data_IF_148937318542
#
_entry.id   IF_148937318542
#
_cell.length_a   1.000
_cell.length_b   1.000
_cell.length_c   1.000
_cell.angle_alpha   90.00
_cell.angle_beta   90.00
_cell.angle_gamma   90.00
#
_symmetry.space_group_name_H-M   'P 1'
#
loop_
_entity.id
_entity.type
_entity.pdbx_description
1 polymer ?
#
# COMPACT_ATOMS: atom_id res chain seq x y z
N UNK A 1 6.55 13.35 2.18
CA UNK A 1 6.03 11.46 2.12
C UNK A 1 6.50 10.65 1.64
N UNK A 2 7.30 9.44 2.57
CA UNK A 2 8.02 8.50 2.22
C UNK A 2 7.16 7.37 2.60
N UNK A 3 7.51 6.82 1.47
CA UNK A 3 7.04 5.22 1.68
C UNK A 3 8.12 4.20 1.33
N UNK A 4 8.15 3.77 3.00
CA UNK A 4 9.75 2.32 3.66
C UNK A 4 8.80 1.60 3.30
N UNK A 5 9.97 0.05 3.17
CA UNK A 5 9.02 -1.42 3.19
C UNK A 5 9.96 -1.77 4.16
N UNK A 6 8.63 -2.92 4.57
CA UNK A 6 9.59 -3.55 6.01
C UNK A 6 9.98 -5.20 5.60
N UNK A 7 11.15 -5.64 5.85
CA UNK A 7 11.55 -7.11 5.77
C UNK A 7 10.47 -8.11 5.36
N UNK A 8 9.10 -8.25 6.09
CA UNK A 8 7.71 -8.69 6.20
C UNK A 8 6.92 -7.74 5.22
N UNK A 9 6.53 -7.00 4.71
CA UNK A 9 6.43 -6.51 3.90
C UNK A 9 6.34 -7.30 1.82
N UNK A 10 8.23 -7.35 2.19
CA UNK A 10 8.67 -8.10 0.73
C UNK A 10 8.89 -9.73 0.95
N UNK A 11 8.66 -10.16 1.93
CA UNK A 11 7.83 -11.14 2.23
C UNK A 11 6.80 -12.01 1.97
N UNK A 12 5.93 -10.83 2.21
CA UNK A 12 4.36 -10.99 1.75
C UNK A 12 3.81 -10.84 0.18
N UNK A 13 5.10 -10.00 0.06
CA UNK A 13 4.69 -9.44 -1.39
C UNK A 13 5.67 -10.15 -2.47
N UNK A 14 6.60 -11.21 -1.92
CA UNK A 14 7.15 -11.98 -2.82
C UNK A 14 6.48 -13.30 -3.05
N UNK A 15 5.24 -13.71 -1.98
CA UNK A 15 4.25 -14.61 -2.20
C UNK A 15 3.30 -14.62 -3.24
N UNK A 16 2.97 -13.21 -3.55
CA UNK A 16 2.10 -12.79 -4.06
C UNK A 16 1.99 -13.44 -5.34
N UNK A 17 0.66 -13.64 -6.46
CA UNK A 17 0.75 -14.42 -7.79
C UNK A 17 1.67 -13.24 -8.75
N UNK A 18 1.95 -13.41 -9.72
CA UNK A 18 2.65 -12.27 -10.78
C UNK A 18 1.44 -11.06 -11.31
N UNK A 19 0.39 -11.39 -11.29
CA UNK A 19 -0.59 -10.65 -11.29
C UNK A 19 -1.13 -9.46 -10.54
N UNK A 20 -1.31 -9.94 -9.65
CA UNK A 20 -1.35 -9.25 -8.25
C UNK A 20 -0.12 -8.06 -8.25
N UNK A 21 1.38 -8.63 -7.65
CA UNK A 21 2.23 -7.91 -8.06
C UNK A 21 2.75 -6.58 -8.95
N UNK A 22 1.76 -6.92 -10.39
CA UNK A 22 1.35 -5.84 -11.27
C UNK A 22 0.93 -4.81 -10.41
N UNK A 23 -0.42 -5.03 -10.13
CA UNK A 23 -1.84 -4.72 -9.90
C UNK A 23 -0.57 -3.69 -8.60
N UNK A 24 0.14 -4.39 -7.41
CA UNK A 24 0.00 -3.72 -6.37
C UNK A 24 1.19 -2.06 -6.89
N UNK A 25 2.26 -2.62 -7.80
CA UNK A 25 3.16 -1.65 -8.67
C UNK A 25 2.12 -0.92 -9.32
N UNK A 26 0.80 -0.58 -10.05
CA UNK A 26 0.05 0.12 -10.36
C UNK A 26 -0.17 0.86 -9.24
N UNK A 27 -0.94 0.81 -8.68
CA UNK A 27 -1.81 0.98 -7.29
C UNK A 27 -0.45 2.11 -6.39
N UNK A 28 0.81 1.28 -6.23
CA UNK A 28 1.90 2.10 -5.64
C UNK A 28 2.31 3.69 -6.49
N UNK A 29 2.58 2.91 -8.25
CA UNK A 29 2.56 4.83 -8.94
C UNK A 29 1.50 5.40 -8.43
N UNK A 30 0.29 4.87 -8.85
CA UNK A 30 -0.57 6.01 -8.74
C UNK A 30 -0.96 7.10 -7.24
N UNK A 31 -0.73 6.06 -6.21
CA UNK A 31 -0.39 6.66 -4.78
C UNK A 31 0.58 7.73 -4.99
N UNK A 32 1.62 7.18 -5.32
CA UNK A 32 2.92 8.59 -5.91
C UNK A 32 2.40 9.45 -6.12
N UNK A 33 1.68 9.81 -7.54
CA UNK A 33 0.72 10.41 -8.25
C UNK A 33 -0.51 11.74 -7.59
N UNK A 34 -1.27 10.44 -6.87
CA UNK A 34 -2.42 10.93 -6.57
C UNK A 34 -2.78 9.99 -5.47
N UNK A 35 -2.32 10.54 -3.92
CA UNK A 35 -2.92 9.73 -2.69
C UNK A 35 -4.57 9.64 -2.64
N UNK A 36 -5.25 10.76 -3.28
CA UNK A 36 -6.44 11.00 -2.99
C UNK A 36 -7.55 9.95 -4.22
N UNK A 37 -6.92 9.34 -4.89
CA UNK A 37 -7.37 8.96 -6.10
C UNK A 37 -8.57 7.79 -5.40
N UNK A 38 -9.50 7.98 -5.78
CA UNK A 38 -10.84 7.21 -5.56
C UNK A 38 -10.80 5.27 -5.46
N UNK A 39 -9.99 4.84 -6.55
CA UNK A 39 -9.74 3.74 -6.53
C UNK A 39 -8.89 2.95 -5.23
N UNK A 40 -8.00 4.05 -4.89
CA UNK A 40 -7.16 3.66 -3.78
C UNK A 40 -7.54 3.58 -2.88
N UNK A 41 -9.00 3.95 -2.70
CA UNK A 41 -9.78 3.85 -1.26
C UNK A 41 -8.73 4.46 -0.38
N UNK A 42 -7.21 4.83 0.09
CA UNK A 42 -6.45 5.28 0.50
C UNK A 42 -7.22 5.88 2.49
N UNK A 43 -7.00 5.40 3.09
CA UNK A 43 -7.83 5.47 4.54
C UNK A 43 -7.13 4.85 5.46
N UNK A 44 -7.03 5.76 6.71
CA UNK A 44 -6.89 4.95 8.40
C UNK A 44 -8.13 3.98 8.58
N UNK A 45 -7.34 3.11 9.09
CA UNK A 45 -8.08 1.64 9.80
C UNK A 45 -7.82 1.46 10.72
N UNK A 46 -7.14 1.98 11.33
CA UNK A 46 -6.26 1.76 12.65
C UNK A 46 -5.69 3.06 13.86
N UNK A 47 -5.09 2.59 14.74
CA UNK A 47 -4.92 4.01 15.58
C UNK A 47 -3.71 4.37 15.04
N UNK A 48 -2.59 3.74 14.13
CA UNK A 48 -1.76 4.43 13.04
C UNK A 48 -1.23 3.34 11.54
N UNK A 49 -2.44 2.52 11.36
CA UNK A 49 -2.55 1.99 10.32
C UNK A 49 -3.33 2.61 9.07
N UNK A 50 -2.84 2.48 7.90
CA UNK A 50 -3.26 3.01 6.75
C UNK A 50 -3.28 1.80 5.79
N UNK A 51 -4.34 1.86 5.31
CA UNK A 51 -4.71 1.04 3.84
C UNK A 51 -4.90 1.39 2.33
N UNK A 52 -4.25 0.86 1.76
CA UNK A 52 -4.53 1.61 0.02
C UNK A 52 -4.65 -0.17 -0.45
N UNK A 53 -6.04 0.12 -1.46
CA UNK A 53 -6.68 -0.88 -2.12
C UNK A 53 -5.68 -1.16 -3.27
N UNK A 54 -5.60 -2.35 -3.56
CA UNK A 54 -4.64 -2.45 -4.53
C UNK A 54 -6.13 -3.75 -5.23
N UNK A 55 -6.69 -4.38 -5.30
CA UNK A 55 -7.79 -5.16 -5.87
C UNK A 55 -9.09 -5.07 -4.37
N UNK A 56 -10.00 -5.62 -4.80
CA UNK A 56 -11.19 -6.26 -3.92
C UNK A 56 -10.53 -7.16 -2.67
N UNK A 57 -9.87 -8.26 -2.67
CA UNK A 57 -9.17 -9.02 -2.05
C UNK A 57 -7.76 -8.40 -1.14
N UNK A 58 -7.31 -7.65 -1.98
CA UNK A 58 -5.72 -7.37 -2.14
C UNK A 58 -5.92 -6.20 -1.27
N UNK A 59 -5.10 -6.08 -0.30
CA UNK A 59 -4.80 -4.11 0.17
C UNK A 59 -3.35 -4.28 0.97
N UNK A 60 -2.85 -3.37 0.60
CA UNK A 60 -1.52 -2.72 1.17
C UNK A 60 -1.48 -1.82 2.41
N UNK A 61 -0.72 -2.09 3.69
CA UNK A 61 -1.38 -1.36 4.90
C UNK A 61 0.51 -0.71 4.94
N UNK A 62 0.15 -0.29 5.82
CA UNK A 62 1.43 1.11 6.11
C UNK A 62 1.19 1.33 7.41
N UNK A 63 2.10 1.71 8.65
CA UNK A 63 2.16 2.49 9.35
C UNK A 63 2.41 3.72 9.51
N UNK A 64 1.92 4.75 9.52
CA UNK A 64 2.51 6.12 9.85
C UNK A 64 2.92 6.41 11.26
N UNK A 65 4.27 6.97 10.83
CA UNK A 65 5.16 7.38 11.94
C UNK A 65 5.52 8.65 11.31
N UNK A 66 5.13 9.97 12.01
CA UNK A 66 5.43 11.12 11.77
C UNK A 66 4.59 11.46 10.08
N UNK A 67 5.47 11.74 9.17
CA UNK A 67 5.52 12.13 7.83
C UNK A 67 5.82 10.64 6.63
N UNK A 68 6.15 9.75 7.38
CA UNK A 68 6.56 8.51 6.50
C UNK A 68 5.50 7.20 6.65
N UNK A 69 5.42 6.78 5.89
CA UNK A 69 4.49 5.70 5.99
C UNK A 69 5.32 4.33 5.72
N UNK A 70 5.87 2.94 6.64
CA UNK A 70 6.03 2.03 6.61
C UNK A 70 5.49 0.57 6.27
#
# INVERSE_FOLDING_TARGET
MKSLTTPDFWQCYANLPPYIKQQAKKAYRLWISNVFHRSLHFKKVGKNVWSVRITENYRALALKKGEDYY
#
